data_IF_511107696047
#
_entry.id   IF_511107696047
#
_cell.length_a   1.000
_cell.length_b   1.000
_cell.length_c   1.000
_cell.angle_alpha   90.00
_cell.angle_beta   90.00
_cell.angle_gamma   90.00
#
_symmetry.space_group_name_H-M   'P 1'
#
loop_
_entity.id
_entity.type
_entity.pdbx_description
1 polymer ?
#
# COMPACT_ATOMS: atom_id res chain seq x y z
N UNK A 1 -14.01 0.02 -12.29
CA UNK A 1 -13.14 0.85 -10.53
C UNK A 1 -13.33 2.59 -11.26
N UNK A 2 -13.44 3.27 -10.50
CA UNK A 2 -13.22 4.53 -10.75
C UNK A 2 -11.98 5.36 -9.91
N UNK A 3 -10.81 4.80 -10.11
CA UNK A 3 -9.77 5.35 -9.21
C UNK A 3 -9.70 6.85 -9.06
N UNK A 4 -10.40 7.62 -9.56
CA UNK A 4 -10.49 8.98 -9.06
C UNK A 4 -11.12 9.69 -8.65
N UNK A 5 -12.50 8.65 -8.55
CA UNK A 5 -13.75 9.00 -6.95
C UNK A 5 -12.96 8.21 -6.17
N UNK A 6 -12.77 6.98 -6.38
CA UNK A 6 -11.66 6.51 -4.96
C UNK A 6 -11.64 5.36 -4.77
N UNK A 7 -10.79 4.18 -4.73
CA UNK A 7 -10.70 2.53 -4.61
C UNK A 7 -10.17 2.32 -3.24
N UNK A 8 -10.53 1.08 -2.72
CA UNK A 8 -9.25 0.38 -1.82
C UNK A 8 -8.94 -0.72 -2.55
N UNK A 9 -7.21 -0.66 -3.07
CA UNK A 9 -6.58 -1.81 -3.45
C UNK A 9 -5.79 -2.48 -2.56
N UNK A 10 -5.86 -3.87 -2.56
CA UNK A 10 -5.21 -5.06 -1.98
C UNK A 10 -4.05 -5.19 -2.88
N UNK A 11 -2.41 -4.76 -2.06
CA UNK A 11 -1.60 -5.00 -2.97
C UNK A 11 -0.42 -6.48 -2.48
N UNK A 12 -0.08 -7.28 -2.72
CA UNK A 12 0.73 -8.28 -2.27
C UNK A 12 1.77 -7.56 -2.64
N UNK A 13 2.70 -6.86 -1.04
CA UNK A 13 3.73 -5.92 -1.53
C UNK A 13 5.13 -7.03 -1.49
N UNK A 14 6.07 -6.66 -2.74
CA UNK A 14 6.85 -7.53 -2.74
C UNK A 14 8.23 -7.14 -1.83
N UNK A 15 8.97 -8.72 -1.65
CA UNK A 15 10.15 -8.42 -0.99
C UNK A 15 10.93 -7.23 -1.67
N UNK A 16 11.72 -6.58 -0.70
CA UNK A 16 12.47 -5.42 -1.05
C UNK A 16 12.14 -4.18 -1.42
N UNK A 17 10.56 -4.64 -1.37
CA UNK A 17 9.71 -2.84 -2.05
C UNK A 17 9.94 -2.24 -0.54
N UNK A 18 10.43 -1.07 -0.72
CA UNK A 18 9.36 0.17 0.31
C UNK A 18 8.15 0.49 -0.09
N UNK A 19 6.95 0.41 1.26
CA UNK A 19 5.74 0.94 1.21
C UNK A 19 5.35 2.05 -0.02
N UNK A 20 6.31 2.81 -0.19
CA UNK A 20 6.43 4.25 -0.99
C UNK A 20 6.63 4.00 -2.28
N UNK A 21 7.18 2.26 -2.50
CA UNK A 21 7.83 2.23 -3.90
C UNK A 21 6.57 1.64 -4.34
N UNK A 22 5.74 1.17 -3.81
CA UNK A 22 4.09 0.06 -4.00
C UNK A 22 3.15 1.47 -4.66
N UNK A 23 3.12 2.68 -3.79
CA UNK A 23 2.28 3.73 -3.68
C UNK A 23 2.60 4.51 -4.87
N UNK A 24 3.92 5.06 -4.98
CA UNK A 24 4.31 5.58 -6.40
C UNK A 24 4.07 4.61 -8.01
N UNK A 25 4.40 3.02 -7.76
CA UNK A 25 3.96 2.59 -8.99
C UNK A 25 2.61 2.47 -9.03
N UNK A 26 1.90 2.78 -8.13
CA UNK A 26 0.50 2.12 -8.65
C UNK A 26 0.11 3.21 -9.15
N UNK A 27 0.45 4.62 -8.39
CA UNK A 27 0.12 5.98 -8.71
C UNK A 27 0.64 6.27 -10.31
N UNK A 28 1.85 5.80 -10.54
CA UNK A 28 1.98 6.06 -11.95
C UNK A 28 1.12 5.10 -13.11
N UNK A 29 1.23 4.04 -12.90
CA UNK A 29 0.05 3.11 -13.56
C UNK A 29 -0.98 3.57 -14.01
N UNK A 30 -1.62 4.05 -12.59
CA UNK A 30 -2.94 4.23 -12.84
C UNK A 30 -3.03 6.18 -13.64
N UNK A 31 -2.01 6.59 -13.57
CA UNK A 31 -2.16 8.03 -14.27
C UNK A 31 -1.98 8.12 -15.65
N UNK A 32 -0.98 6.74 -16.06
CA UNK A 32 -0.42 6.28 -17.27
C UNK A 32 -1.94 5.98 -18.79
N UNK A 33 -2.89 4.95 -17.22
CA UNK A 33 -4.12 4.48 -17.57
C UNK A 33 -5.19 5.44 -18.01
N UNK A 34 -5.26 6.06 -17.66
CA UNK A 34 -6.59 6.72 -17.14
C UNK A 34 -5.79 8.50 -18.44
N UNK A 35 -4.45 8.52 -18.38
CA UNK A 35 -4.00 9.87 -19.09
C UNK A 35 -4.07 11.33 -18.13
N UNK A 36 -4.12 11.21 -16.92
CA UNK A 36 -3.92 12.05 -16.04
C UNK A 36 -2.86 12.54 -15.55
N UNK A 37 -2.35 13.58 -14.93
CA UNK A 37 -0.99 14.22 -14.41
C UNK A 37 -1.04 13.57 -12.93
N UNK A 38 -2.30 13.60 -12.19
CA UNK A 38 -2.30 13.39 -10.57
C UNK A 38 -3.27 13.01 -9.91
N UNK A 39 -2.80 11.79 -9.47
CA UNK A 39 -4.04 10.88 -8.57
C UNK A 39 -3.69 11.06 -7.25
N UNK A 40 -4.68 11.54 -6.02
CA UNK A 40 -3.99 10.87 -4.58
C UNK A 40 -4.26 9.13 -4.47
N UNK A 41 -2.89 9.02 -3.82
CA UNK A 41 -3.06 7.59 -3.66
C UNK A 41 -1.63 7.76 -2.02
N UNK A 42 -2.32 6.91 -1.21
CA UNK A 42 -1.89 6.71 0.05
C UNK A 42 -2.06 4.99 0.78
N UNK A 43 -0.99 4.47 1.39
CA UNK A 43 -1.46 3.22 2.11
C UNK A 43 -1.25 3.44 3.68
N UNK A 44 -2.16 2.41 4.02
CA UNK A 44 -2.94 2.32 4.99
C UNK A 44 -2.04 1.33 6.12
N UNK A 45 -0.79 1.36 6.58
CA UNK A 45 0.14 0.80 7.22
C UNK A 45 1.55 1.16 6.37
N UNK A 46 2.72 1.05 7.06
CA UNK A 46 3.83 0.55 6.58
C UNK A 46 4.29 -0.47 6.74
N UNK A 47 4.92 -1.66 5.49
CA UNK A 47 5.34 -2.45 5.43
C UNK A 47 6.82 -3.00 5.79
N UNK A 48 7.88 -3.34 6.13
CA UNK A 48 9.32 -3.30 5.53
C UNK A 48 9.65 -3.64 4.57
N UNK A 49 11.00 -3.08 4.04
CA UNK A 49 11.56 -3.59 2.60
C UNK A 49 11.95 -5.10 2.90
N UNK A 50 11.71 -5.71 4.05
CA UNK A 50 11.85 -7.44 4.48
C UNK A 50 10.87 -7.93 4.35
N UNK A 51 9.59 -7.43 4.63
CA UNK A 51 7.94 -7.62 4.84
C UNK A 51 7.81 -8.24 3.38
N UNK A 52 6.95 -9.24 3.30
CA UNK A 52 6.06 -9.36 2.30
C UNK A 52 4.50 -9.53 2.83
N UNK A 53 3.01 -9.69 1.86
CA UNK A 53 1.87 -9.56 1.91
C UNK A 53 1.19 -8.40 2.09
N UNK A 54 0.15 -8.24 2.32
CA UNK A 54 -1.50 -7.48 2.16
C UNK A 54 -0.75 -6.06 2.65
N UNK A 55 -0.77 -4.84 1.69
CA UNK A 55 -0.80 -3.34 1.51
C UNK A 55 -2.04 -3.15 0.98
N UNK A 56 -2.88 -2.29 1.93
CA UNK A 56 -4.00 -1.53 1.48
C UNK A 56 -3.31 -0.54 1.23
N UNK A 57 -3.73 -0.54 -0.22
CA UNK A 57 -3.53 1.32 -1.59
C UNK A 57 -4.82 1.84 -1.39
N UNK A 58 -4.85 2.67 -0.95
CA UNK A 58 -6.18 4.07 -1.29
C UNK A 58 -5.99 5.02 -2.30
N UNK A 59 -7.04 5.25 -3.20
CA UNK A 59 -6.94 5.92 -4.25
C UNK A 59 -7.99 7.43 -3.72
N UNK A 60 -7.98 8.67 -4.45
CA UNK A 60 -9.13 9.66 -4.73
C UNK A 60 -9.91 9.74 -2.87
N UNK A 61 -11.28 9.77 -3.02
CA UNK A 61 -11.50 10.11 -1.66
C UNK A 61 -11.59 8.92 -0.44
N UNK A 62 -11.09 7.52 -1.00
CA UNK A 62 -10.89 6.23 0.19
C UNK A 62 -9.58 6.84 0.59
N UNK A 63 -8.86 7.87 0.40
CA UNK A 63 -7.85 8.18 0.87
C UNK A 63 -7.83 8.56 2.61
N UNK A 64 -9.00 9.07 2.28
CA UNK A 64 -9.76 9.57 3.87
C UNK A 64 -10.01 8.58 4.85
N UNK A 65 -9.98 7.00 4.15
CA UNK A 65 -10.52 5.67 5.10
C UNK A 65 -8.93 5.14 5.99
N UNK A 66 -8.03 5.82 5.16
CA UNK A 66 -6.40 5.53 5.52
C UNK A 66 -6.21 5.07 7.32
N UNK A 67 -6.52 5.99 8.02
CA UNK A 67 -6.69 5.98 9.44
C UNK A 67 -7.43 5.04 10.33
N UNK A 68 -9.02 4.75 9.69
CA UNK A 68 -9.58 3.22 9.94
C UNK A 68 -8.92 2.13 9.30
N UNK A 69 -8.50 2.04 8.43
CA UNK A 69 -7.56 0.74 8.26
C UNK A 69 -6.41 0.62 8.86
N UNK A 70 -5.94 1.54 9.55
CA UNK A 70 -3.78 1.65 9.73
C UNK A 70 -5.05 1.04 11.33
N UNK A 71 -6.17 1.34 12.31
CA UNK A 71 -6.69 1.20 13.50
C UNK A 71 -7.08 -0.45 13.45
N UNK A 72 -7.39 -1.44 12.63
CA UNK A 72 -7.67 -2.61 12.75
C UNK A 72 -6.71 -3.23 12.64
N UNK A 73 -7.12 -4.46 14.18
CA UNK A 73 -5.91 -5.59 13.95
C UNK A 73 -4.88 -6.15 12.49
N UNK A 74 -3.95 -6.58 13.20
CA UNK A 74 -3.23 -7.08 11.88
C UNK A 74 -2.55 -8.48 12.60
N UNK A 75 -2.40 -9.38 11.39
CA UNK A 75 -1.58 -10.55 12.03
C UNK A 75 -0.68 -11.27 10.55
N UNK A 76 0.51 -11.12 11.49
CA UNK A 76 1.88 -11.92 10.77
C UNK A 76 2.31 -12.73 11.58
N UNK A 77 2.92 -13.68 10.01
CA UNK A 77 3.52 -14.84 10.02
C UNK A 77 5.13 -14.75 9.77
N UNK A 78 6.03 -14.44 10.83
CA UNK A 78 7.44 -13.88 11.25
C UNK A 78 8.23 -15.33 11.44
N UNK A 79 9.65 -15.47 11.14
CA UNK A 79 10.72 -15.86 11.63
C UNK A 79 11.40 -15.25 12.49
N UNK A 80 11.87 -15.66 14.00
CA UNK A 80 12.49 -14.80 14.61
C UNK A 80 13.69 -15.77 14.88
N UNK A 81 15.15 -14.84 14.58
CA UNK A 81 16.45 -16.02 14.95
C UNK A 81 16.86 -15.40 16.60
N UNK A 82 17.29 -15.99 17.35
CA UNK A 82 17.59 -15.57 18.70
C UNK A 82 19.21 -15.87 19.30
N UNK A 83 19.78 -15.07 19.57
CA UNK A 83 21.22 -15.49 20.18
C UNK A 83 22.12 -14.72 18.97
N UNK A 84 21.60 -14.37 17.85
CA UNK A 84 22.70 -13.53 16.79
C UNK A 84 23.41 -12.48 17.06
N UNK A 85 24.80 -12.83 17.28
CA UNK A 85 25.84 -11.59 17.53
C UNK A 85 26.47 -10.97 16.45
#
# INVERSE_FOLDING_TARGET
MDFIEGEVLYINKPLYWTSFKVVDVVRAKICERLKIKKLKVGHAGTLDPLATGVMIVCTGKKTKEIERFQAQTKEYMATIRLGAT
#
